data_IF_921032756037
#
_entry.id   IF_921032756037
#
_cell.length_a   1.000
_cell.length_b   1.000
_cell.length_c   1.000
_cell.angle_alpha   90.00
_cell.angle_beta   90.00
_cell.angle_gamma   90.00
#
_symmetry.space_group_name_H-M   'P 1'
#
loop_
_entity.id
_entity.type
_entity.pdbx_description
1 polymer ?
#
# COMPACT_ATOMS: atom_id res chain seq x y z
N UNK A 1 -7.59 -9.61 8.92
CA UNK A 1 -8.06 -8.36 8.88
C UNK A 1 -7.91 -7.14 8.05
N UNK A 2 -8.77 -6.45 7.69
CA UNK A 2 -8.83 -5.54 6.18
C UNK A 2 -8.26 -3.92 7.30
N UNK A 3 -7.07 -3.45 6.90
CA UNK A 3 -6.54 -2.34 6.99
C UNK A 3 -6.43 -1.08 5.98
N UNK A 4 -7.10 -0.06 6.29
CA UNK A 4 -7.08 1.10 5.44
C UNK A 4 -5.51 1.62 5.78
N UNK A 5 -4.92 1.60 4.42
CA UNK A 5 -3.31 3.08 4.38
C UNK A 5 -3.71 3.71 3.06
N UNK A 6 -3.43 4.73 4.06
CA UNK A 6 -3.44 6.38 3.59
C UNK A 6 -2.77 6.50 2.99
N UNK A 7 -2.10 7.16 1.24
CA UNK A 7 -0.93 7.29 1.34
C UNK A 7 -0.95 8.98 0.56
N UNK A 8 0.17 9.19 0.88
CA UNK A 8 0.28 10.76 0.45
C UNK A 8 0.71 10.62 -0.80
N UNK A 9 0.14 11.90 -1.62
CA UNK A 9 0.28 12.03 -2.95
C UNK A 9 1.33 11.56 -3.78
N UNK A 10 2.76 11.83 -3.20
CA UNK A 10 3.70 11.29 -3.77
C UNK A 10 3.68 9.76 -4.13
N UNK A 11 3.01 8.64 -2.97
CA UNK A 11 2.86 7.31 -2.78
C UNK A 11 1.55 7.30 -3.42
N UNK A 12 0.79 8.11 -3.99
CA UNK A 12 -0.48 7.78 -4.94
C UNK A 12 -0.14 7.54 -6.03
N UNK A 13 0.69 8.35 -6.95
CA UNK A 13 1.16 8.42 -7.93
C UNK A 13 1.66 7.00 -8.47
N UNK A 14 2.56 6.32 -7.17
CA UNK A 14 2.94 4.81 -7.46
C UNK A 14 1.81 3.60 -7.48
N UNK A 15 0.68 3.91 -7.06
CA UNK A 15 -0.08 3.07 -6.75
C UNK A 15 -1.93 3.41 -7.32
N UNK A 16 -1.46 4.06 -8.97
CA UNK A 16 -2.93 4.18 -9.56
C UNK A 16 -3.91 5.22 -9.38
N UNK A 17 -2.63 6.17 -8.47
CA UNK A 17 -3.55 7.70 -7.94
C UNK A 17 -4.34 7.21 -6.77
N UNK A 18 -4.45 5.78 -6.09
CA UNK A 18 -4.87 5.66 -4.96
C UNK A 18 -4.72 5.98 -3.81
N UNK A 19 -4.94 7.24 -3.28
CA UNK A 19 -5.09 8.05 -1.96
C UNK A 19 -5.27 7.34 -0.63
N UNK A 20 -5.98 6.11 -0.81
CA UNK A 20 -6.07 5.13 0.34
C UNK A 20 -6.70 3.41 -0.55
N UNK A 21 -5.67 2.78 0.47
CA UNK A 21 -5.52 1.37 -0.17
C UNK A 21 -6.09 0.02 1.04
N UNK A 22 -7.26 -0.14 0.49
CA UNK A 22 -7.79 -1.56 1.68
C UNK A 22 -6.40 -2.47 1.74
N UNK A 23 -6.17 -2.95 2.17
CA UNK A 23 -4.81 -4.07 2.46
C UNK A 23 -5.40 -5.26 3.23
N UNK A 24 -5.02 -6.80 3.36
CA UNK A 24 -5.34 -7.30 4.19
C UNK A 24 -4.28 -7.93 4.87
N UNK A 25 -4.67 -7.84 6.33
CA UNK A 25 -3.16 -8.26 7.04
C UNK A 25 -3.40 -8.44 8.72
N UNK A 26 -3.07 -8.96 9.30
CA UNK A 26 -2.76 -9.35 10.95
C UNK A 26 -1.78 -8.25 11.45
N UNK A 27 -0.43 -7.94 10.68
CA UNK A 27 0.37 -7.10 11.46
C UNK A 27 1.03 -6.06 10.12
N UNK A 28 1.47 -4.72 10.59
CA UNK A 28 2.06 -4.07 9.84
C UNK A 28 2.84 -4.51 8.44
N UNK A 29 3.70 -6.00 8.85
CA UNK A 29 4.37 -6.26 7.87
C UNK A 29 3.53 -7.13 6.80
N UNK A 30 2.82 -7.77 6.94
CA UNK A 30 1.75 -8.47 5.91
C UNK A 30 0.64 -7.42 5.47
N UNK A 31 0.50 -6.80 5.61
CA UNK A 31 0.15 -5.28 4.86
C UNK A 31 0.86 -4.43 3.98
N UNK A 32 2.05 -4.01 4.44
CA UNK A 32 2.92 -4.30 3.59
C UNK A 32 3.45 -5.01 2.19
N UNK A 33 3.67 -6.16 2.36
CA UNK A 33 3.40 -7.06 1.56
C UNK A 33 2.63 -7.37 0.65
N UNK A 34 1.38 -7.00 1.47
CA UNK A 34 0.16 -7.22 0.44
C UNK A 34 -0.37 -5.68 -0.18
N UNK A 35 0.12 -5.04 0.26
CA UNK A 35 0.35 -3.12 -0.81
C UNK A 35 0.99 -3.69 -1.78
N UNK A 36 2.28 -4.23 -1.51
CA UNK A 36 3.53 -3.96 -2.32
C UNK A 36 3.16 -5.18 -3.25
N UNK A 37 2.13 -6.06 -3.23
CA UNK A 37 1.98 -7.11 -4.07
C UNK A 37 1.36 -6.25 -5.33
N UNK A 38 0.22 -5.59 -4.43
CA UNK A 38 -0.82 -5.05 -5.86
C UNK A 38 -0.47 -4.01 -6.17
N UNK A 39 0.57 -3.23 -5.88
CA UNK A 39 1.13 -2.01 -6.47
C UNK A 39 3.07 -2.02 -6.11
N UNK A 40 3.74 -2.85 -7.28
CA UNK A 40 5.10 -2.89 -7.27
C UNK A 40 5.63 -1.57 -7.45
N UNK A 41 4.94 -0.59 -8.13
CA UNK A 41 6.16 0.43 -7.83
C UNK A 41 6.25 1.24 -6.76
N UNK A 42 5.32 1.09 -5.91
CA UNK A 42 5.71 0.73 -3.93
C UNK A 42 7.35 0.08 -3.37
N UNK A 43 7.37 -0.81 -3.80
CA UNK A 43 8.81 -1.63 -4.11
C UNK A 43 9.94 -0.83 -3.50
N UNK A 44 9.90 0.10 -4.60
CA UNK A 44 11.16 0.85 -5.06
C UNK A 44 11.34 2.11 -3.87
N UNK A 45 10.48 1.67 -2.54
CA UNK A 45 10.40 3.58 -1.76
C UNK A 45 10.62 2.85 -0.56
N UNK A 46 10.38 1.55 -0.27
CA UNK A 46 10.04 1.00 1.00
C UNK A 46 11.83 -0.22 1.40
#
# INVERSE_FOLDING_TARGET
MTVVVSLTQMLAEQADGATEVAVAGSTVGEALADLTRRHPGLAALV
#
